data_IF_113027467231
#
_entry.id   IF_113027467231
#
_cell.length_a   1.000
_cell.length_b   1.000
_cell.length_c   1.000
_cell.angle_alpha   90.00
_cell.angle_beta   90.00
_cell.angle_gamma   90.00
#
_symmetry.space_group_name_H-M   'P 1'
#
loop_
_entity.id
_entity.type
_entity.pdbx_description
1 polymer ?
#
# COMPACT_ATOMS: atom_id res chain seq x y z
N UNK A 1 -28.09 -9.98 1.86
CA UNK A 1 -26.83 -9.35 1.29
C UNK A 1 -26.17 -8.70 2.29
N UNK A 2 -26.25 -7.64 2.74
CA UNK A 2 -25.87 -6.32 3.64
C UNK A 2 -25.68 -7.18 4.93
N UNK A 3 -26.52 -7.09 5.81
CA UNK A 3 -26.93 -7.56 7.07
C UNK A 3 -26.43 -9.01 7.42
N UNK A 4 -26.44 -9.76 6.31
CA UNK A 4 -25.66 -11.14 6.22
C UNK A 4 -23.99 -11.20 6.68
N UNK A 5 -23.58 -10.54 5.34
CA UNK A 5 -21.65 -9.83 5.79
C UNK A 5 -20.99 -9.57 6.96
N UNK A 6 -22.39 -8.81 7.43
CA UNK A 6 -22.26 -8.01 8.93
C UNK A 6 -22.04 -8.85 10.01
N UNK A 7 -22.89 -9.77 10.17
CA UNK A 7 -23.01 -10.97 10.87
C UNK A 7 -22.11 -11.78 11.03
N UNK A 8 -21.75 -12.48 9.48
CA UNK A 8 -20.54 -13.31 9.53
C UNK A 8 -19.00 -12.82 9.57
N UNK A 9 -19.05 -10.91 9.55
CA UNK A 9 -17.54 -10.47 9.57
C UNK A 9 -17.66 -10.06 11.00
N UNK A 10 -18.87 -9.97 11.89
CA UNK A 10 -18.82 -10.21 13.70
C UNK A 10 -18.75 -11.30 14.26
N UNK A 11 -18.97 -12.62 13.74
CA UNK A 11 -19.01 -13.93 14.01
C UNK A 11 -17.30 -14.07 13.34
N UNK A 12 -17.04 -13.69 12.66
CA UNK A 12 -14.74 -13.82 12.54
C UNK A 12 -14.25 -13.05 13.49
N UNK A 13 -14.89 -11.79 13.72
CA UNK A 13 -14.19 -11.15 14.64
C UNK A 13 -14.48 -11.63 16.21
N UNK A 14 -15.42 -12.50 16.90
CA UNK A 14 -15.72 -13.27 18.03
C UNK A 14 -14.71 -14.25 17.86
N UNK A 15 -14.43 -15.23 16.75
CA UNK A 15 -13.85 -16.78 16.28
C UNK A 15 -11.91 -15.84 17.02
N UNK A 16 -11.95 -14.66 16.40
CA UNK A 16 -10.65 -14.76 16.49
C UNK A 16 -10.11 -13.90 17.89
N UNK A 17 -11.08 -13.48 18.55
CA UNK A 17 -10.77 -12.92 19.68
C UNK A 17 -10.99 -14.22 20.85
N UNK A 18 -11.67 -15.03 20.75
CA UNK A 18 -11.58 -16.02 20.94
C UNK A 18 -10.68 -16.99 21.02
N UNK A 19 -9.84 -17.34 19.98
CA UNK A 19 -8.32 -18.00 19.71
C UNK A 19 -7.18 -17.29 20.24
N UNK A 20 -7.29 -15.61 20.43
CA UNK A 20 -6.32 -15.15 21.19
C UNK A 20 -6.68 -15.06 22.95
N UNK A 21 -7.27 -15.38 22.89
CA UNK A 21 -7.70 -15.48 24.57
C UNK A 21 -7.59 -16.76 24.56
N UNK A 22 -7.73 -18.06 23.90
CA UNK A 22 -7.17 -19.35 24.59
C UNK A 22 -5.83 -19.63 24.08
N UNK A 23 -4.62 -19.02 22.85
CA UNK A 23 -3.53 -19.21 22.74
C UNK A 23 -3.06 -18.41 24.16
N UNK A 24 -3.25 -16.86 24.52
CA UNK A 24 -3.13 -16.35 26.25
C UNK A 24 -3.22 -17.34 27.23
N UNK A 25 -3.88 -18.07 26.98
CA UNK A 25 -4.30 -19.14 28.42
C UNK A 25 -3.26 -20.40 27.92
N UNK A 26 -3.21 -20.61 27.01
CA UNK A 26 -2.30 -22.09 26.98
C UNK A 26 -0.73 -21.24 27.69
N UNK A 27 -0.37 -20.21 27.23
CA UNK A 27 0.78 -19.32 27.38
C UNK A 27 1.23 -19.69 28.78
N UNK A 28 -0.37 -18.90 29.28
CA UNK A 28 0.19 -18.59 30.95
C UNK A 28 0.01 -20.00 31.89
N UNK A 29 -0.62 -21.09 31.08
CA UNK A 29 -0.59 -22.47 31.54
C UNK A 29 0.84 -22.74 31.66
N UNK A 30 1.51 -22.66 30.19
CA UNK A 30 3.02 -23.04 29.93
C UNK A 30 3.91 -22.60 30.69
N UNK A 31 4.09 -21.28 31.02
CA UNK A 31 4.56 -20.65 31.76
C UNK A 31 4.73 -20.93 33.22
N UNK A 32 3.18 -21.71 33.91
CA UNK A 32 3.13 -21.78 35.06
C UNK A 32 4.15 -23.17 35.24
N UNK A 33 3.61 -24.42 34.41
CA UNK A 33 3.97 -25.58 34.19
C UNK A 33 6.14 -25.47 34.38
N UNK A 34 6.28 -24.50 33.04
CA UNK A 34 7.74 -24.33 33.41
C UNK A 34 8.19 -23.46 34.83
N UNK A 35 7.68 -22.93 35.31
CA UNK A 35 8.21 -22.30 37.06
C UNK A 35 7.96 -23.56 37.79
N UNK A 36 6.85 -24.58 38.08
CA UNK A 36 7.01 -25.57 38.65
C UNK A 36 7.78 -26.71 38.56
N UNK A 37 8.36 -27.08 37.27
CA UNK A 37 9.58 -27.66 36.98
C UNK A 37 10.37 -27.11 37.29
N UNK A 38 10.86 -26.14 37.29
CA UNK A 38 11.90 -25.08 37.83
C UNK A 38 12.48 -25.40 39.23
N UNK A 39 11.51 -24.85 39.91
CA UNK A 39 11.31 -25.14 41.51
C UNK A 39 11.70 -26.47 41.85
N UNK A 40 10.83 -27.58 41.53
CA UNK A 40 11.37 -29.16 41.71
C UNK A 40 12.17 -29.80 41.28
N UNK A 41 13.02 -28.73 39.91
CA UNK A 41 14.29 -29.34 40.05
C UNK A 41 15.52 -28.51 41.00
N UNK A 42 15.12 -27.39 41.47
CA UNK A 42 15.98 -26.94 42.67
C UNK A 42 15.74 -27.34 43.66
N UNK A 43 14.68 -28.20 44.19
CA UNK A 43 14.34 -28.65 44.99
C UNK A 43 15.44 -29.92 45.39
N UNK A 44 15.64 -30.93 43.99
CA UNK A 44 16.49 -32.07 43.79
C UNK A 44 17.78 -31.55 43.99
N UNK A 45 18.12 -30.76 43.40
CA UNK A 45 20.13 -30.17 43.59
C UNK A 45 20.43 -29.85 44.37
N UNK A 46 21.61 -30.39 44.76
CA UNK A 46 22.66 -30.28 45.93
C UNK A 46 22.97 -28.82 46.06
N UNK A 47 22.99 -28.16 47.00
CA UNK A 47 23.24 -26.76 47.69
C UNK A 47 24.41 -26.04 46.70
N UNK A 48 25.42 -26.58 47.11
CA UNK A 48 26.54 -26.24 45.90
C UNK A 48 27.07 -26.38 44.96
N UNK A 49 25.89 -26.93 44.09
CA UNK A 49 25.73 -26.99 42.54
C UNK A 49 24.59 -26.40 41.69
N UNK A 50 23.97 -25.57 42.56
CA UNK A 50 22.94 -24.22 42.42
C UNK A 50 23.70 -23.23 41.34
N UNK A 51 24.53 -22.71 41.89
CA UNK A 51 25.20 -21.73 41.13
C UNK A 51 25.70 -22.17 39.78
N UNK A 52 26.29 -23.37 39.79
CA UNK A 52 26.83 -23.51 38.87
C UNK A 52 25.58 -24.23 37.47
N UNK A 53 24.48 -24.64 37.86
CA UNK A 53 23.70 -24.56 37.69
C UNK A 53 22.58 -23.29 36.83
N UNK A 54 22.21 -22.18 37.35
CA UNK A 54 22.30 -21.12 37.38
C UNK A 54 23.04 -20.34 35.67
N UNK A 55 24.06 -20.65 36.32
CA UNK A 55 25.23 -20.16 35.09
C UNK A 55 24.80 -20.98 33.90
N UNK A 56 24.89 -22.29 33.73
CA UNK A 56 24.48 -22.92 32.67
C UNK A 56 23.01 -22.45 31.98
N UNK A 57 22.11 -21.95 32.70
CA UNK A 57 21.01 -21.28 31.87
C UNK A 57 21.23 -20.33 31.65
N UNK A 58 21.90 -19.30 32.38
CA UNK A 58 22.15 -18.20 31.87
C UNK A 58 22.72 -18.20 30.38
N UNK A 59 23.80 -18.98 30.29
CA UNK A 59 24.08 -19.22 28.88
C UNK A 59 23.71 -19.77 27.92
N UNK A 60 22.75 -20.31 28.27
CA UNK A 60 21.58 -21.26 27.63
C UNK A 60 20.64 -20.21 26.86
N UNK A 61 20.21 -19.24 27.72
CA UNK A 61 18.88 -18.17 27.44
C UNK A 61 19.83 -17.42 26.81
N UNK A 62 20.71 -16.64 27.08
CA UNK A 62 21.55 -15.57 26.22
C UNK A 62 21.74 -16.16 24.82
N UNK A 63 22.54 -18.20 24.19
CA UNK A 63 22.48 -18.08 23.45
C UNK A 63 21.05 -18.17 22.67
N UNK A 64 20.46 -18.92 23.18
CA UNK A 64 18.83 -18.45 22.90
C UNK A 64 18.47 -17.14 22.05
N UNK A 65 18.56 -15.85 22.87
CA UNK A 65 18.27 -14.91 22.52
C UNK A 65 19.34 -14.34 21.41
N UNK A 66 20.60 -14.65 21.51
CA UNK A 66 21.34 -14.69 20.29
C UNK A 66 20.94 -15.26 19.14
N UNK A 67 20.37 -16.24 18.93
CA UNK A 67 20.05 -16.97 18.00
C UNK A 67 18.93 -16.07 17.22
N UNK A 68 18.10 -15.83 18.32
CA UNK A 68 16.40 -15.21 17.86
C UNK A 68 16.87 -14.13 16.68
N UNK A 69 18.09 -13.63 17.53
CA UNK A 69 18.42 -12.35 17.21
C UNK A 69 18.98 -11.91 16.00
N UNK A 70 19.89 -13.34 15.49
CA UNK A 70 20.46 -13.25 14.06
C UNK A 70 19.45 -14.26 13.34
N UNK A 71 18.67 -14.41 13.69
CA UNK A 71 17.38 -14.99 12.68
C UNK A 71 16.56 -13.40 12.34
N UNK A 72 16.30 -12.96 13.27
CA UNK A 72 15.28 -11.26 13.14
C UNK A 72 16.04 -10.61 11.89
N UNK A 73 17.42 -10.55 12.48
CA UNK A 73 18.31 -9.66 11.75
C UNK A 73 18.06 -10.06 10.16
N UNK A 74 18.39 -11.55 9.86
CA UNK A 74 18.39 -11.92 8.49
C UNK A 74 16.90 -11.69 8.09
N UNK A 75 15.94 -12.10 8.56
CA UNK A 75 14.56 -12.03 7.88
C UNK A 75 14.12 -10.31 8.09
N UNK A 76 14.95 -9.47 8.47
CA UNK A 76 14.40 -8.14 8.46
C UNK A 76 15.15 -7.58 7.36
N UNK A 77 16.40 -7.98 6.60
CA UNK A 77 17.34 -7.99 5.62
C UNK A 77 16.49 -7.88 4.37
N UNK A 78 16.24 -9.39 4.48
CA UNK A 78 15.33 -10.22 3.11
C UNK A 78 14.09 -9.49 2.97
N UNK A 79 13.60 -9.21 4.02
CA UNK A 79 12.18 -8.35 4.13
C UNK A 79 12.23 -6.79 2.80
N UNK A 80 13.31 -6.25 3.64
CA UNK A 80 13.51 -5.10 2.71
C UNK A 80 14.04 -5.28 1.58
N UNK A 81 14.98 -6.22 1.23
CA UNK A 81 15.51 -6.48 0.12
C UNK A 81 14.13 -6.77 -0.79
N UNK A 82 13.25 -7.81 -0.42
CA UNK A 82 12.07 -8.11 -0.95
C UNK A 82 11.55 -7.10 -1.33
N UNK A 83 10.99 -6.40 -0.26
CA UNK A 83 10.51 -5.00 -0.77
C UNK A 83 10.98 -4.08 -1.73
N UNK A 84 12.62 -3.76 -1.67
CA UNK A 84 13.22 -2.87 -3.10
C UNK A 84 12.98 -3.78 -4.36
N UNK A 85 12.92 -4.97 -4.36
CA UNK A 85 12.30 -5.74 -5.44
C UNK A 85 11.32 -5.53 -6.05
N UNK A 86 10.27 -5.78 -5.11
CA UNK A 86 8.82 -5.43 -5.75
C UNK A 86 8.45 -3.96 -6.00
N UNK A 87 8.81 -3.29 -5.44
CA UNK A 87 9.24 -1.70 -5.55
C UNK A 87 9.95 -1.20 -7.19
N UNK A 88 11.24 -2.36 -7.63
CA UNK A 88 11.79 -1.90 -8.74
C UNK A 88 10.79 -2.95 -9.80
N UNK A 89 10.00 -4.07 -9.79
CA UNK A 89 9.30 -4.96 -10.27
C UNK A 89 8.39 -3.56 -10.94
N UNK A 90 7.75 -3.14 -9.86
CA UNK A 90 6.32 -2.04 -10.16
C UNK A 90 7.30 -1.05 -11.06
N UNK A 91 7.97 0.18 -10.55
CA UNK A 91 8.94 1.18 -11.24
C UNK A 91 8.40 0.41 -12.86
N UNK A 92 9.36 -0.50 -13.31
CA UNK A 92 10.03 -1.30 -14.55
C UNK A 92 8.43 -1.54 -15.54
N UNK A 93 7.53 -2.16 -14.75
CA UNK A 93 6.13 -2.19 -15.57
C UNK A 93 5.72 -1.10 -16.01
N UNK A 94 5.56 0.33 -14.41
CA UNK A 94 5.44 1.43 -15.14
C UNK A 94 6.13 2.19 -16.41
N UNK A 95 7.57 2.08 -16.02
CA UNK A 95 8.12 2.80 -17.32
C UNK A 95 7.70 2.09 -18.76
N UNK A 96 7.17 1.24 -18.71
CA UNK A 96 7.21 0.12 -19.80
C UNK A 96 5.64 0.39 -20.28
N UNK A 97 4.92 0.44 -19.22
CA UNK A 97 3.62 1.20 -20.02
C UNK A 97 3.62 2.70 -20.28
N UNK A 98 4.40 4.22 -20.17
CA UNK A 98 4.65 4.69 -19.87
C UNK A 98 5.23 4.70 -21.62
N UNK A 99 6.03 4.19 -21.65
CA UNK A 99 7.03 4.12 -23.00
C UNK A 99 6.21 3.70 -24.03
N UNK A 100 5.21 2.78 -23.96
CA UNK A 100 3.85 2.38 -24.82
C UNK A 100 3.56 3.50 -25.32
N UNK A 101 2.97 4.23 -23.64
CA UNK A 101 1.73 5.56 -24.00
C UNK A 101 2.17 6.33 -24.80
N UNK A 102 3.72 7.10 -24.57
CA UNK A 102 3.99 7.66 -25.20
C UNK A 102 4.86 7.63 -26.58
N UNK A 103 4.75 6.17 -27.11
CA UNK A 103 5.11 6.06 -28.54
C UNK A 103 3.39 6.22 -29.20
N UNK A 104 1.98 5.50 -28.28
CA UNK A 104 0.93 5.45 -29.11
C UNK A 104 0.76 7.08 -29.21
N UNK A 105 1.12 7.62 -28.48
CA UNK A 105 0.90 9.43 -28.29
C UNK A 105 2.09 10.43 -29.34
N UNK A 106 3.05 9.76 -30.09
CA UNK A 106 3.92 9.97 -30.97
C UNK A 106 3.56 9.32 -32.38
N UNK A 107 2.69 8.22 -32.48
CA UNK A 107 2.05 7.89 -33.72
C UNK A 107 0.86 8.63 -34.10
N UNK A 108 0.02 8.87 -32.94
CA UNK A 108 -1.18 9.77 -33.13
C UNK A 108 -0.90 11.48 -33.56
N UNK A 109 0.22 11.70 -32.60
CA UNK A 109 0.78 13.00 -33.29
C UNK A 109 1.22 13.34 -34.98
N UNK A 110 1.91 12.34 -35.02
CA UNK A 110 2.18 11.98 -37.17
C UNK A 110 0.73 11.73 -37.54
N UNK A 111 -0.32 11.57 -37.09
CA UNK A 111 -1.70 11.54 -37.98
C UNK A 111 -2.40 12.48 -38.00
N UNK A 112 -2.35 13.20 -36.71
CA UNK A 112 -2.47 14.51 -36.23
C UNK A 112 -1.90 15.67 -37.47
N UNK A 113 -0.60 15.33 -38.01
CA UNK A 113 -0.65 16.47 -39.09
C UNK A 113 -1.38 16.52 -40.31
N UNK A 114 -2.58 16.08 -40.01
CA UNK A 114 -3.49 16.57 -41.10
C UNK A 114 -3.75 18.17 -41.31
N UNK A 115 -2.16 18.87 -42.07
CA UNK A 115 -2.81 20.17 -42.68
C UNK A 115 -3.47 20.00 -43.26
N UNK A 116 -4.72 20.87 -42.99
CA UNK A 116 -5.61 21.50 -43.76
C UNK A 116 -5.15 21.62 -45.46
N UNK A 117 -6.02 21.15 -46.29
CA UNK A 117 -5.38 21.41 -47.89
C UNK A 117 -5.42 22.80 -48.47
N UNK A 118 -4.15 22.89 -48.42
CA UNK A 118 -4.14 24.79 -48.79
C UNK A 118 -5.01 25.08 -49.77
N UNK A 119 -5.79 26.10 -50.06
CA UNK A 119 -7.10 26.46 -50.51
C UNK A 119 -7.39 26.34 -52.01
N UNK A 120 -7.91 24.96 -52.11
CA UNK A 120 -7.75 23.98 -53.39
C UNK A 120 -8.48 25.41 -54.29
N UNK A 121 -7.58 25.81 -55.20
CA UNK A 121 -7.75 26.80 -56.48
C UNK A 121 -8.99 25.69 -57.06
N UNK A 122 -10.20 26.85 -57.66
CA UNK A 122 -11.95 25.89 -57.77
C UNK A 122 -11.12 24.67 -59.44
N UNK A 123 -10.21 25.11 -60.01
CA UNK A 123 -9.84 24.09 -61.05
C UNK A 123 -9.55 22.74 -60.51
N UNK A 124 -8.91 23.01 -59.60
CA UNK A 124 -8.80 21.26 -58.51
C UNK A 124 -9.80 20.94 -57.88
N UNK A 125 -10.59 21.80 -57.47
CA UNK A 125 -12.17 20.94 -56.44
C UNK A 125 -12.78 20.35 -57.77
N UNK A 126 -12.97 21.01 -59.46
CA UNK A 126 -13.67 20.41 -59.97
C UNK A 126 -13.01 19.10 -60.65
N UNK A 127 -11.73 18.88 -60.60
CA UNK A 127 -10.75 17.74 -60.87
C UNK A 127 -10.64 16.88 -59.77
N UNK A 128 -11.23 16.89 -58.85
CA UNK A 128 -11.46 16.73 -57.44
C UNK A 128 -12.58 15.92 -57.60
N UNK A 129 -13.49 16.50 -57.79
CA UNK A 129 -14.95 16.30 -57.80
C UNK A 129 -14.72 15.24 -59.22
N UNK A 130 -14.76 15.37 -59.90
CA UNK A 130 -14.63 14.36 -61.35
C UNK A 130 -13.83 13.35 -60.80
N UNK A 131 -12.78 13.07 -59.57
CA UNK A 131 -12.10 11.63 -59.91
C UNK A 131 -13.02 10.81 -58.82
N UNK A 132 -13.47 12.04 -58.38
CA UNK A 132 -14.71 11.45 -57.14
C UNK A 132 -15.82 10.39 -57.65
N UNK A 133 -16.40 11.14 -58.77
CA UNK A 133 -17.57 11.10 -59.16
C UNK A 133 -16.95 9.42 -60.83
N UNK A 134 -16.28 9.77 -60.80
CA UNK A 134 -15.53 8.65 -61.38
C UNK A 134 -15.06 7.08 -60.75
N UNK A 135 -14.73 7.45 -59.32
CA UNK A 135 -14.41 6.70 -58.40
C UNK A 135 -16.12 5.65 -58.13
N UNK A 136 -16.81 6.73 -57.70
CA UNK A 136 -18.42 6.70 -57.65
C UNK A 136 -18.97 5.44 -58.34
N UNK A 137 -18.74 5.88 -59.85
CA UNK A 137 -19.29 5.48 -60.63
C UNK A 137 -18.87 4.08 -60.75
N UNK A 138 -17.28 3.58 -60.63
CA UNK A 138 -16.71 2.24 -60.28
C UNK A 138 -17.16 1.69 -58.99
N UNK A 139 -17.57 2.32 -58.55
CA UNK A 139 -17.69 1.49 -56.88
C UNK A 139 -18.72 2.00 -56.41
N UNK A 140 -20.29 1.45 -57.24
CA UNK A 140 -21.53 1.58 -56.60
C UNK A 140 -22.00 1.26 -55.23
N UNK A 141 -22.12 2.07 -54.30
CA UNK A 141 -22.33 1.38 -52.70
C UNK A 141 -23.69 0.36 -52.96
N UNK A 142 -23.49 -0.46 -51.92
CA UNK A 142 -25.27 -1.20 -51.74
C UNK A 142 -25.89 0.00 -51.47
N UNK A 143 -26.85 0.02 -52.46
CA UNK A 143 -28.48 0.80 -51.79
C UNK A 143 -28.91 0.57 -50.60
N UNK A 144 -28.15 1.35 -49.63
CA UNK A 144 -28.91 1.09 -48.37
C UNK A 144 -30.01 1.03 -48.30
N UNK A 145 -31.42 0.49 -47.83
CA UNK A 145 -32.76 0.89 -47.76
C UNK A 145 -32.68 2.54 -46.91
N UNK A 146 -33.49 2.84 -46.88
CA UNK A 146 -33.92 4.49 -45.63
C UNK A 146 -34.29 4.24 -44.73
N UNK A 147 -34.65 3.00 -44.21
CA UNK A 147 -34.82 2.39 -43.06
C UNK A 147 -33.36 2.27 -42.33
N UNK A 148 -32.57 1.31 -43.10
CA UNK A 148 -31.32 0.80 -42.20
C UNK A 148 -30.66 2.72 -41.85
N UNK A 149 -30.50 3.71 -43.21
CA UNK A 149 -29.94 4.45 -42.80
C UNK A 149 -30.09 5.38 -41.82
N UNK A 150 -31.87 5.46 -41.35
CA UNK A 150 -32.19 5.92 -40.28
C UNK A 150 -31.82 5.28 -39.28
N UNK A 151 -31.51 4.00 -38.88
CA UNK A 151 -31.31 3.17 -37.68
C UNK A 151 -29.69 3.40 -37.76
N UNK A 152 -29.09 3.76 -38.44
CA UNK A 152 -27.62 4.18 -38.55
C UNK A 152 -27.29 5.18 -37.97
N UNK A 153 -28.09 6.27 -38.65
CA UNK A 153 -27.98 7.50 -37.58
C UNK A 153 -28.47 7.74 -36.51
N UNK A 154 -29.38 7.00 -36.18
CA UNK A 154 -29.58 7.24 -35.05
C UNK A 154 -28.65 6.36 -33.83
N UNK A 155 -28.32 5.13 -34.09
CA UNK A 155 -27.32 4.58 -33.59
C UNK A 155 -26.01 5.45 -33.37
N UNK A 156 -25.26 6.27 -33.94
CA UNK A 156 -24.11 7.15 -34.49
C UNK A 156 -24.93 8.19 -33.39
N UNK A 157 -26.12 8.65 -33.39
CA UNK A 157 -26.17 9.82 -32.01
C UNK A 157 -26.38 9.10 -31.19
N UNK A 158 -26.97 8.21 -30.37
CA UNK A 158 -26.82 7.74 -29.00
C UNK A 158 -25.62 7.39 -28.75
N UNK A 159 -24.63 6.59 -29.65
CA UNK A 159 -23.10 6.18 -29.26
C UNK A 159 -22.14 8.14 -29.13
N UNK A 160 -22.96 9.34 -29.98
CA UNK A 160 -22.30 10.17 -29.80
C UNK A 160 -22.86 10.82 -28.35
N UNK A 161 -24.08 10.96 -27.64
CA UNK A 161 -24.45 11.10 -26.66
C UNK A 161 -23.41 10.29 -25.16
N UNK A 162 -23.73 9.06 -25.63
CA UNK A 162 -22.59 8.04 -24.51
C UNK A 162 -21.36 8.66 -24.40
N UNK A 163 -20.74 9.13 -25.35
CA UNK A 163 -19.73 9.58 -25.69
C UNK A 163 -19.40 10.84 -24.55
N UNK A 164 -20.35 11.90 -25.19
CA UNK A 164 -20.11 13.46 -24.13
C UNK A 164 -20.62 13.49 -22.95
N UNK A 165 -21.53 12.20 -22.81
CA UNK A 165 -22.12 12.02 -21.00
C UNK A 165 -20.37 11.09 -20.50
N UNK A 166 -19.69 9.97 -21.10
CA UNK A 166 -18.78 10.18 -20.44
C UNK A 166 -17.56 11.07 -20.41
N UNK A 167 -17.24 12.02 -21.13
CA UNK A 167 -16.52 13.10 -21.54
C UNK A 167 -16.23 14.05 -20.17
N UNK A 168 -17.78 14.28 -19.96
CA UNK A 168 -18.14 15.38 -18.91
C UNK A 168 -17.68 15.07 -17.85
N UNK A 169 -17.78 13.08 -17.31
CA UNK A 169 -17.30 12.76 -16.11
C UNK A 169 -15.86 12.68 -16.08
N UNK A 170 -15.31 12.57 -16.87
CA UNK A 170 -13.51 12.42 -16.88
C UNK A 170 -12.94 14.44 -16.94
N UNK A 171 -13.89 14.98 -17.92
CA UNK A 171 -13.63 16.87 -17.57
C UNK A 171 -13.40 16.82 -15.89
N UNK A 172 -14.66 16.32 -15.45
CA UNK A 172 -14.76 17.09 -14.04
C UNK A 172 -13.44 16.20 -12.95
N UNK A 173 -13.24 15.08 -13.66
CA UNK A 173 -11.84 14.43 -12.98
C UNK A 173 -10.87 15.13 -12.94
N UNK A 174 -10.96 15.34 -14.12
CA UNK A 174 -9.64 16.45 -14.56
C UNK A 174 -9.44 17.33 -13.74
N UNK A 175 -10.14 18.67 -13.55
CA UNK A 175 -10.32 19.38 -12.78
C UNK A 175 -10.29 19.45 -11.51
N UNK A 176 -10.95 18.29 -10.95
CA UNK A 176 -10.24 18.06 -9.38
C UNK A 176 -9.33 17.85 -9.13
N UNK A 177 -8.44 17.24 -10.47
CA UNK A 177 -7.17 16.62 -10.03
C UNK A 177 -6.20 17.98 -10.25
N UNK A 178 -6.83 18.82 -10.93
CA UNK A 178 -5.99 20.68 -11.33
C UNK A 178 -6.02 20.80 -9.94
N UNK A 179 -7.50 21.53 -9.44
CA UNK A 179 -7.21 21.95 -8.49
C UNK A 179 -6.41 21.29 -6.83
N UNK A 180 -6.58 19.65 -7.10
CA UNK A 180 -6.04 19.46 -6.11
C UNK A 180 -4.26 19.63 -6.34
N UNK A 181 -3.50 19.71 -7.51
CA UNK A 181 -2.33 19.66 -7.29
C UNK A 181 -2.05 21.51 -7.48
N UNK A 182 -2.89 21.96 -8.19
CA UNK A 182 -2.91 23.79 -7.46
C UNK A 182 -2.46 24.19 -5.71
N UNK A 183 -3.62 23.22 -5.10
CA UNK A 183 -3.87 23.12 -3.46
C UNK A 183 -2.25 22.56 -3.13
N UNK A 184 -2.14 21.76 -3.69
CA UNK A 184 -0.48 20.98 -3.16
C UNK A 184 0.72 21.96 -3.68
N UNK A 185 0.96 22.81 -4.53
CA UNK A 185 1.63 23.51 -5.08
C UNK A 185 1.70 24.70 -4.10
N UNK A 186 0.70 25.30 -3.77
CA UNK A 186 0.52 26.62 -2.49
C UNK A 186 0.49 25.80 -1.41
N UNK A 187 0.43 24.70 -0.89
CA UNK A 187 0.89 24.46 0.50
C UNK A 187 2.35 24.09 0.36
N UNK A 188 3.34 23.49 -0.26
CA UNK A 188 4.24 23.57 -0.66
C UNK A 188 4.98 24.40 -0.39
N UNK A 189 4.89 26.01 -1.50
CA UNK A 189 5.23 26.70 -1.43
C UNK A 189 5.41 27.77 -0.17
N UNK A 190 3.82 27.33 0.99
CA UNK A 190 4.29 27.63 1.95
C UNK A 190 5.23 27.42 3.36
N UNK A 191 5.15 25.80 2.43
CA UNK A 191 6.10 25.35 3.51
C UNK A 191 7.47 25.58 3.24
N UNK A 192 7.74 25.73 2.03
CA UNK A 192 8.96 26.39 1.66
C UNK A 192 9.53 27.72 2.06
N UNK A 193 8.16 28.37 2.34
CA UNK A 193 8.85 29.67 3.28
C UNK A 193 8.54 30.37 4.41
N UNK A 194 8.45 28.96 5.19
CA UNK A 194 8.60 28.56 6.49
C UNK A 194 9.25 29.33 7.46
N UNK A 195 8.82 30.76 8.15
CA UNK A 195 10.15 31.11 8.92
C UNK A 195 10.61 30.08 9.98
N UNK A 196 12.00 30.63 10.11
CA UNK A 196 12.54 30.05 11.13
C UNK A 196 11.70 29.94 12.60
N UNK A 197 12.34 28.89 13.78
CA UNK A 197 11.69 28.71 15.18
C UNK A 197 11.67 29.83 15.87
N UNK A 198 13.03 30.65 15.96
CA UNK A 198 13.17 31.37 16.28
C UNK A 198 12.56 33.28 16.07
N UNK A 199 11.98 32.85 14.68
CA UNK A 199 11.43 34.17 14.12
C UNK A 199 9.77 34.08 14.27
N UNK A 200 9.40 33.16 14.21
CA UNK A 200 7.85 32.33 14.21
C UNK A 200 6.89 33.43 15.28
N UNK A 201 5.99 34.37 14.41
CA UNK A 201 5.22 35.22 15.24
C UNK A 201 3.49 34.83 14.86
N UNK A 202 2.90 35.19 16.01
CA UNK A 202 1.34 34.44 16.11
C UNK A 202 0.82 34.17 14.80
N UNK A 203 0.88 35.27 13.98
CA UNK A 203 0.46 35.43 12.52
C UNK A 203 0.81 34.39 12.10
N UNK A 204 2.12 33.77 11.87
CA UNK A 204 2.71 33.09 10.81
C UNK A 204 2.06 31.64 11.35
N UNK A 205 1.62 31.38 12.68
CA UNK A 205 0.75 29.92 13.16
C UNK A 205 -0.47 29.99 12.70
N UNK A 206 -1.07 30.99 12.53
CA UNK A 206 -2.54 31.37 11.73
C UNK A 206 -2.36 30.67 10.63
N UNK A 207 -1.09 30.37 9.73
CA UNK A 207 -1.02 30.46 8.50
C UNK A 207 -1.16 28.95 8.21
N UNK A 208 -0.24 28.21 9.10
CA UNK A 208 -0.10 26.91 8.60
C UNK A 208 -0.80 25.72 9.99
N UNK A 209 -1.59 26.70 10.66
CA UNK A 209 -2.70 25.74 11.61
C UNK A 209 -4.28 25.95 10.38
N UNK A 210 -4.55 24.72 9.96
CA UNK A 210 -5.64 23.84 9.78
C UNK A 210 -6.97 24.83 10.58
N UNK A 211 -7.91 25.26 9.77
CA UNK A 211 -9.57 26.01 9.99
C UNK A 211 -10.62 24.61 10.31
N UNK A 212 -10.12 23.71 10.04
CA UNK A 212 -10.70 22.35 10.77
C UNK A 212 -9.95 22.26 12.10
N UNK A 213 -11.25 21.88 13.69
CA UNK A 213 -10.90 21.37 14.81
C UNK A 213 -10.02 20.17 14.77
N UNK A 214 -10.97 19.43 14.49
CA UNK A 214 -10.53 17.48 14.43
C UNK A 214 -9.14 17.65 13.98
N UNK A 215 -8.83 18.34 12.75
CA UNK A 215 -7.69 18.28 11.77
C UNK A 215 -6.19 18.83 12.34
N UNK A 216 -6.91 19.96 13.57
CA UNK A 216 -5.61 20.36 13.90
C UNK A 216 -5.15 19.91 15.36
N UNK A 217 -6.70 19.25 15.84
CA UNK A 217 -6.51 18.66 17.06
C UNK A 217 -5.51 17.09 16.98
N UNK A 218 -6.38 16.63 15.56
CA UNK A 218 -5.39 14.97 15.37
C UNK A 218 -3.44 15.20 15.13
N UNK A 219 -3.70 16.56 14.29
CA UNK A 219 -1.95 16.86 14.29
C UNK A 219 -1.23 17.15 15.41
N UNK A 220 -1.85 17.79 16.66
CA UNK A 220 -1.10 18.28 17.89
C UNK A 220 -1.05 16.84 18.46
N UNK A 221 -2.03 16.06 18.39
CA UNK A 221 -2.07 14.50 18.99
C UNK A 221 -0.73 13.72 18.37
N UNK A 222 -1.06 14.23 17.05
CA UNK A 222 -0.01 13.10 16.73
C UNK A 222 1.41 13.31 16.69
N UNK A 223 1.77 15.05 17.04
CA UNK A 223 3.39 15.64 17.16
C UNK A 223 3.48 15.48 18.31
N UNK A 224 2.39 15.36 19.67
CA UNK A 224 2.63 14.78 20.95
C UNK A 224 3.43 13.65 21.49
N UNK A 225 2.55 12.75 20.64
CA UNK A 225 2.80 10.98 20.63
C UNK A 225 4.27 11.10 19.87
N UNK A 226 4.69 11.86 18.63
CA UNK A 226 5.83 11.66 18.25
C UNK A 226 7.12 12.29 19.37
N UNK A 227 6.66 13.07 19.99
CA UNK A 227 7.75 13.79 20.82
C UNK A 227 8.11 12.83 21.91
N UNK A 228 7.05 12.60 22.43
CA UNK A 228 6.52 11.69 23.84
C UNK A 228 7.52 10.29 22.84
N UNK A 229 7.31 9.56 22.27
CA UNK A 229 8.42 8.84 21.35
C UNK A 229 9.46 8.72 21.33
N UNK A 230 9.74 10.22 20.72
CA UNK A 230 11.29 10.25 20.14
C UNK A 230 12.44 10.20 21.85
N UNK A 231 11.45 11.09 23.39
CA UNK A 231 12.06 10.76 24.42
C UNK A 231 11.87 9.34 24.63
N UNK A 232 11.66 8.40 24.47
CA UNK A 232 11.52 7.34 25.10
C UNK A 232 13.08 6.84 25.22
N UNK A 233 13.18 6.27 26.13
CA UNK A 233 14.16 5.20 26.46
C UNK A 233 14.42 3.87 25.26
N UNK A 234 15.75 3.32 25.01
CA UNK A 234 15.68 2.54 23.61
C UNK A 234 14.95 1.91 23.91
N UNK A 235 14.93 1.29 24.74
CA UNK A 235 14.16 -0.12 25.01
C UNK A 235 12.57 -0.17 24.85
N UNK A 236 12.01 1.13 25.65
CA UNK A 236 10.74 0.89 24.82
C UNK A 236 10.49 1.41 23.13
N UNK A 237 11.79 1.87 22.67
CA UNK A 237 11.39 1.62 21.22
C UNK A 237 11.52 0.64 20.29
N UNK A 238 11.62 -0.50 21.27
CA UNK A 238 12.00 -1.42 20.59
C UNK A 238 10.76 -2.68 20.46
N UNK A 239 9.73 -2.02 20.75
CA UNK A 239 8.02 -2.84 20.62
C UNK A 239 7.30 -2.53 19.03
N UNK A 240 7.61 -1.18 18.46
CA UNK A 240 7.06 -1.14 17.46
C UNK A 240 7.42 -1.79 16.05
N UNK A 241 8.95 -2.12 16.15
CA UNK A 241 9.65 -2.89 15.02
C UNK A 241 8.93 -4.13 14.96
N UNK A 242 8.38 -4.76 15.49
CA UNK A 242 7.68 -6.21 15.90
C UNK A 242 6.23 -6.57 15.35
N UNK A 243 5.30 -5.57 15.27
CA UNK A 243 4.13 -5.72 14.67
C UNK A 243 3.60 -6.13 13.80
N UNK A 244 4.92 -5.51 12.69
CA UNK A 244 3.53 -5.72 11.05
C UNK A 244 3.89 -6.97 10.32
N UNK A 245 4.56 -7.87 10.42
CA UNK A 245 5.20 -8.71 9.51
C UNK A 245 5.33 -10.40 10.41
N UNK A 246 6.26 -9.96 10.98
CA UNK A 246 6.89 -11.16 11.99
C UNK A 246 6.53 -11.84 12.96
N UNK A 247 5.16 -12.51 12.94
CA UNK A 247 4.75 -13.46 14.00
C UNK A 247 4.89 -14.60 13.58
N UNK A 248 6.12 -14.95 14.15
CA UNK A 248 7.21 -16.31 14.40
C UNK A 248 5.99 -17.29 14.51
N UNK A 249 5.55 -18.17 14.14
CA UNK A 249 4.82 -19.23 14.41
C UNK A 249 4.83 -20.08 16.00
N UNK A 250 3.49 -19.71 16.70
CA UNK A 250 3.67 -19.93 18.61
C UNK A 250 4.15 -21.56 18.67
N UNK A 251 3.69 -22.05 17.66
CA UNK A 251 4.25 -23.58 17.39
C UNK A 251 6.03 -23.68 17.43
N UNK A 252 6.41 -23.33 16.89
CA UNK A 252 8.40 -22.65 16.86
C UNK A 252 8.68 -22.26 18.18
N UNK A 253 8.22 -21.50 18.62
CA UNK A 253 8.37 -20.73 20.19
C UNK A 253 8.11 -22.07 20.66
N UNK A 254 7.30 -22.56 20.74
CA UNK A 254 6.61 -23.55 21.79
C UNK A 254 7.49 -25.18 21.85
N UNK A 255 7.96 -25.53 20.40
CA UNK A 255 8.66 -26.46 20.06
C UNK A 255 10.02 -26.37 20.58
N UNK A 256 10.56 -24.81 20.24
CA UNK A 256 11.83 -24.41 20.86
C UNK A 256 12.06 -24.28 22.30
N UNK A 257 11.21 -23.93 22.89
CA UNK A 257 10.82 -23.81 24.71
C UNK A 257 10.28 -25.26 24.80
N UNK A 258 10.36 -26.46 24.21
CA UNK A 258 10.66 -27.49 24.31
C UNK A 258 11.68 -28.51 24.10
N UNK A 259 12.58 -27.63 23.28
CA UNK A 259 14.08 -28.25 23.07
C UNK A 259 14.84 -27.55 24.29
N UNK A 260 15.10 -26.47 24.47
CA UNK A 260 15.60 -26.18 25.77
C UNK A 260 15.36 -27.26 26.45
N UNK A 261 14.61 -27.79 27.11
CA UNK A 261 14.20 -29.15 28.03
C UNK A 261 14.57 -29.76 27.98
N UNK A 262 14.56 -30.71 27.22
CA UNK A 262 15.38 -31.95 26.58
C UNK A 262 16.46 -32.38 27.45
N UNK A 263 16.74 -32.09 28.70
CA UNK A 263 17.58 -32.42 29.48
C UNK A 263 17.67 -34.78 29.79
N UNK A 264 18.05 -34.52 28.66
CA UNK A 264 18.62 -36.16 28.50
C UNK A 264 17.50 -37.25 28.80
N UNK A 265 16.78 -38.08 27.79
CA UNK A 265 16.47 -39.86 27.98
C UNK A 265 17.95 -40.26 27.44
N UNK A 266 18.82 -40.58 28.21
CA UNK A 266 19.43 -42.17 27.66
C UNK A 266 18.24 -43.25 27.59
N UNK A 267 18.38 -43.07 26.66
CA UNK A 267 17.48 -45.31 26.39
C UNK A 267 18.87 -45.89 27.05
N UNK A 268 18.19 -46.58 27.61
CA UNK A 268 18.16 -47.69 27.95
C UNK A 268 17.73 -49.14 27.44
#
# INVERSE_FOLDING_TARGET
AKRERELQLLKKQKEEEALKLQMQLQRQRAMRLFHERQLALLEIIHPSQISKHMQEMEVKSALTIQRFWRGYRARKNFHQHKQSLKEYKAAVIIQRAACKFLEKRRRKRTLSSWKGPKGLSDEQRVALQQKVDDYIKLHPAPQMSEEMSKELHTQAQEKLAQFLLRSRLDQRAAQRRETLLAQVNTDVELLMNAPQLAETTEKDLAVFMSRSVPVATKAKESHNAMLKYARWPWWKKLGDEFEEDDVIPDDTLNAELGSLFIGGRKSL
#
